data_IF_981035407416
#
_entry.id   IF_981035407416
#
_cell.length_a   1.000
_cell.length_b   1.000
_cell.length_c   1.000
_cell.angle_alpha   90.00
_cell.angle_beta   90.00
_cell.angle_gamma   90.00
#
_symmetry.space_group_name_H-M   'P 1'
#
loop_
_entity.id
_entity.type
_entity.pdbx_description
1 polymer ?
#
# COMPACT_ATOMS: atom_id res chain seq x y z
N UNK A 1 -25.91 -0.60 -31.88
CA UNK A 1 -24.39 -1.31 -32.11
C UNK A 1 -24.00 -1.67 -30.50
N UNK A 2 -23.37 -0.45 -30.11
CA UNK A 2 -22.47 -0.48 -28.73
C UNK A 2 -23.12 -0.39 -27.57
N UNK A 3 -24.45 0.23 -27.67
CA UNK A 3 -25.27 0.20 -26.64
C UNK A 3 -25.96 -1.27 -26.32
N UNK A 4 -26.17 -2.01 -27.25
CA UNK A 4 -26.19 -3.13 -27.16
C UNK A 4 -25.15 -4.28 -26.71
N UNK A 5 -24.20 -3.95 -26.81
CA UNK A 5 -22.96 -4.53 -26.49
C UNK A 5 -22.19 -4.26 -25.27
N UNK A 6 -22.32 -2.89 -24.44
CA UNK A 6 -21.94 -2.51 -23.61
C UNK A 6 -22.93 -1.76 -22.54
N UNK A 7 -24.11 -1.54 -22.83
CA UNK A 7 -25.58 -1.44 -21.82
C UNK A 7 -24.81 0.40 -21.73
N UNK A 8 -25.14 0.67 -19.92
CA UNK A 8 -25.02 2.16 -19.09
C UNK A 8 -23.30 2.33 -19.37
N UNK A 9 -22.08 1.28 -19.46
CA UNK A 9 -20.76 1.65 -19.61
C UNK A 9 -20.26 2.04 -20.93
N UNK A 10 -21.16 2.44 -22.07
CA UNK A 10 -20.74 3.19 -23.34
C UNK A 10 -20.79 4.90 -23.15
N UNK A 11 -19.69 4.84 -23.97
CA UNK A 11 -18.63 6.20 -23.40
C UNK A 11 -20.10 6.98 -24.34
N UNK A 12 -20.44 8.20 -23.50
CA UNK A 12 -21.36 9.33 -24.13
C UNK A 12 -21.04 9.60 -25.71
N UNK A 13 -21.75 10.12 -26.54
CA UNK A 13 -21.85 10.15 -27.99
C UNK A 13 -20.47 11.27 -28.28
N UNK A 14 -20.76 12.43 -27.19
CA UNK A 14 -19.92 13.59 -27.12
C UNK A 14 -18.76 13.53 -26.94
N UNK A 15 -18.30 12.33 -25.77
CA UNK A 15 -16.74 12.03 -25.93
C UNK A 15 -16.22 11.36 -26.82
N UNK A 16 -17.26 10.07 -27.53
CA UNK A 16 -16.71 9.50 -28.64
C UNK A 16 -16.31 10.59 -29.88
N UNK A 17 -17.12 11.54 -30.03
CA UNK A 17 -17.00 12.42 -31.22
C UNK A 17 -15.50 13.26 -30.66
N UNK A 18 -14.90 13.84 -29.66
CA UNK A 18 -14.13 14.06 -29.25
C UNK A 18 -13.08 13.49 -29.37
N UNK A 19 -13.42 12.30 -29.05
CA UNK A 19 -11.74 11.16 -29.37
C UNK A 19 -11.78 11.31 -30.66
N UNK A 20 -12.83 10.71 -31.48
CA UNK A 20 -12.66 10.58 -33.36
C UNK A 20 -12.11 11.74 -33.85
N UNK A 21 -12.15 13.22 -33.29
CA UNK A 21 -11.72 13.97 -33.76
C UNK A 21 -10.17 14.38 -33.02
N UNK A 22 -9.56 14.06 -31.92
CA UNK A 22 -8.45 13.90 -31.65
C UNK A 22 -7.53 12.93 -32.25
N UNK A 23 -8.03 12.02 -32.79
CA UNK A 23 -7.26 10.56 -33.53
C UNK A 23 -7.07 11.04 -35.11
N UNK A 24 -8.10 11.51 -34.85
CA UNK A 24 -8.41 12.39 -37.05
C UNK A 24 -7.30 13.83 -37.14
N UNK A 25 -6.93 14.08 -36.18
CA UNK A 25 -5.68 15.22 -35.93
C UNK A 25 -4.69 14.58 -35.98
N UNK A 26 -4.02 13.14 -35.66
CA UNK A 26 -2.54 12.71 -35.32
C UNK A 26 -2.71 11.97 -34.11
N UNK A 27 -3.61 12.50 -33.06
CA UNK A 27 -3.23 11.99 -31.60
C UNK A 27 -3.07 10.38 -31.52
N UNK A 28 -1.86 10.05 -31.15
CA UNK A 28 -1.92 8.05 -30.99
C UNK A 28 -2.28 7.95 -29.43
N UNK A 29 -1.58 8.75 -28.76
CA UNK A 29 -1.73 8.54 -27.35
C UNK A 29 -3.48 8.11 -26.85
N UNK A 30 -3.51 7.59 -25.65
CA UNK A 30 -5.12 7.47 -24.58
C UNK A 30 -4.93 7.97 -23.82
N UNK A 31 -3.31 8.05 -23.35
CA UNK A 31 -3.35 9.12 -21.55
C UNK A 31 -4.12 10.86 -21.57
N UNK A 32 -4.47 11.02 -20.19
CA UNK A 32 -4.87 12.48 -20.35
C UNK A 32 -3.56 13.24 -20.35
N UNK A 33 -3.92 14.18 -21.19
CA UNK A 33 -2.75 15.15 -21.31
C UNK A 33 -2.21 16.24 -19.98
N UNK A 34 -0.99 16.52 -20.02
CA UNK A 34 -0.53 17.20 -18.33
C UNK A 34 -1.55 18.25 -18.34
N UNK A 35 -2.29 18.42 -17.36
CA UNK A 35 -2.80 19.73 -16.95
C UNK A 35 -2.56 20.92 -16.23
N UNK A 36 -1.84 22.25 -16.94
CA UNK A 36 -1.57 23.06 -16.21
C UNK A 36 -2.86 23.75 -15.62
N UNK A 37 -1.91 23.42 -13.70
CA UNK A 37 -2.32 24.18 -12.59
C UNK A 37 -2.37 25.87 -12.83
N UNK A 38 -3.41 26.04 -11.79
CA UNK A 38 -3.51 27.87 -11.48
C UNK A 38 -1.48 27.93 -11.05
N UNK A 39 -0.94 28.88 -10.87
CA UNK A 39 0.46 29.57 -10.28
C UNK A 39 -0.20 30.12 -8.80
N UNK A 40 0.32 29.36 -8.28
CA UNK A 40 -0.20 30.02 -6.60
C UNK A 40 0.92 30.71 -5.93
N UNK A 41 -0.04 31.74 -5.82
CA UNK A 41 1.19 32.97 -5.07
C UNK A 41 2.10 32.81 -3.75
N UNK A 42 1.87 31.51 -3.00
CA UNK A 42 2.03 31.09 -1.61
C UNK A 42 3.70 30.42 -2.08
N UNK A 43 4.01 29.86 -3.33
CA UNK A 43 5.23 28.54 -3.71
C UNK A 43 6.05 29.78 -4.59
N UNK A 44 6.54 31.41 -3.64
CA UNK A 44 7.68 31.88 -4.33
C UNK A 44 8.77 31.04 -3.94
N UNK A 45 9.79 31.20 -4.89
CA UNK A 45 11.29 30.30 -4.09
C UNK A 45 12.05 31.06 -2.58
N UNK A 46 11.81 32.58 -2.66
CA UNK A 46 11.97 32.98 -0.88
C UNK A 46 11.10 32.06 -0.19
N UNK A 47 9.97 31.84 0.12
CA UNK A 47 9.19 31.47 0.67
C UNK A 47 9.24 29.93 1.25
N UNK A 48 9.74 29.33 0.15
CA UNK A 48 10.35 28.07 0.11
C UNK A 48 11.81 27.88 1.09
N UNK A 49 12.27 28.83 0.64
CA UNK A 49 13.84 28.81 1.32
C UNK A 49 13.80 29.23 2.85
N UNK A 50 12.92 30.14 3.22
CA UNK A 50 12.38 30.38 4.90
C UNK A 50 11.66 28.74 5.32
N UNK A 51 11.19 28.70 4.95
CA UNK A 51 10.29 26.85 5.02
C UNK A 51 11.81 25.85 5.59
N UNK A 52 12.43 26.11 4.31
CA UNK A 52 13.66 25.17 4.60
C UNK A 52 14.57 25.21 5.77
N UNK A 53 14.70 27.21 6.34
CA UNK A 53 15.41 27.30 7.08
C UNK A 53 15.28 26.97 8.87
N UNK A 54 13.49 26.98 8.66
CA UNK A 54 12.90 26.88 10.17
C UNK A 54 12.36 25.17 9.91
N UNK A 55 12.65 24.24 9.09
CA UNK A 55 12.55 22.98 9.02
C UNK A 55 13.78 22.09 9.96
N UNK A 56 14.95 22.98 9.09
CA UNK A 56 16.67 22.20 9.46
C UNK A 56 16.93 22.65 10.61
N UNK A 57 16.17 23.66 11.35
CA UNK A 57 16.70 24.49 12.74
C UNK A 57 15.53 23.25 14.21
N UNK A 58 14.32 22.83 13.51
CA UNK A 58 13.41 21.73 14.48
C UNK A 58 12.72 20.86 13.59
N UNK A 59 12.93 19.73 13.26
CA UNK A 59 12.84 18.77 12.67
C UNK A 59 11.64 18.12 13.09
N UNK A 60 11.02 18.76 14.46
CA UNK A 60 9.58 18.32 14.63
C UNK A 60 8.54 19.54 14.90
N UNK A 61 9.20 20.23 14.03
CA UNK A 61 8.13 21.48 13.97
C UNK A 61 6.85 21.38 13.13
N UNK A 62 5.47 21.74 13.46
CA UNK A 62 4.22 21.34 13.05
C UNK A 62 4.07 22.20 12.09
N UNK A 63 3.14 21.99 10.90
CA UNK A 63 2.50 22.82 9.71
C UNK A 63 2.29 24.41 10.51
N UNK A 64 1.51 24.31 11.58
CA UNK A 64 1.14 24.88 11.74
C UNK A 64 1.82 26.62 12.38
N UNK A 65 2.67 25.71 13.13
CA UNK A 65 4.52 26.68 13.78
C UNK A 65 4.67 27.04 12.40
N UNK A 66 5.22 26.66 11.38
CA UNK A 66 5.49 27.31 10.39
C UNK A 66 4.82 28.36 9.73
N UNK A 67 3.44 27.80 9.65
CA UNK A 67 2.44 29.56 8.90
C UNK A 67 2.67 30.22 9.78
N UNK A 68 2.69 30.53 11.34
CA UNK A 68 2.68 31.21 12.36
C UNK A 68 4.71 32.55 11.97
N UNK A 69 5.33 31.46 11.48
CA UNK A 69 6.41 31.92 11.64
C UNK A 69 7.07 32.78 10.31
N UNK A 70 6.18 31.91 9.19
CA UNK A 70 6.25 33.13 8.09
C UNK A 70 5.10 34.28 7.72
N UNK A 71 4.38 34.38 9.31
CA UNK A 71 3.29 35.40 9.15
C UNK A 71 2.18 35.11 7.71
N UNK A 72 2.04 34.51 6.99
CA UNK A 72 1.10 34.21 6.23
C UNK A 72 -0.24 34.03 6.82
N UNK A 73 -0.33 35.08 7.21
CA UNK A 73 -1.44 35.79 7.55
C UNK A 73 -2.74 34.58 8.44
N UNK A 74 -2.91 35.53 9.61
CA UNK A 74 -4.08 34.31 10.88
C UNK A 74 -5.47 34.59 9.56
N UNK A 75 -5.72 33.89 8.36
CA UNK A 75 -6.69 34.13 7.96
C UNK A 75 -6.79 33.17 6.87
N UNK A 76 -5.84 32.18 6.93
CA UNK A 76 -6.08 31.09 6.13
C UNK A 76 -7.28 30.20 5.45
N UNK A 77 -7.54 30.31 4.57
CA UNK A 77 -9.00 29.33 4.41
C UNK A 77 -8.21 27.64 4.40
N UNK A 78 -9.22 26.23 4.47
CA UNK A 78 -8.09 25.15 4.29
C UNK A 78 -7.18 24.47 3.24
N UNK A 79 -7.15 25.74 2.26
CA UNK A 79 -6.63 25.59 1.20
C UNK A 79 -4.85 26.30 1.16
N UNK A 80 -4.87 27.26 2.23
CA UNK A 80 -3.46 28.36 2.94
C UNK A 80 -2.82 27.16 3.35
N UNK A 81 -3.43 27.14 4.32
CA UNK A 81 -2.37 25.07 5.22
C UNK A 81 -2.58 23.92 4.63
N UNK A 82 -2.85 23.40 3.60
CA UNK A 82 -2.26 22.36 2.40
C UNK A 82 -1.32 22.85 1.27
N UNK A 83 -1.11 24.04 1.39
CA UNK A 83 -0.05 24.83 0.76
C UNK A 83 0.95 24.26 1.48
N UNK A 84 1.26 24.86 2.62
CA UNK A 84 2.34 25.05 3.62
C UNK A 84 2.62 23.45 3.78
N UNK A 85 1.75 22.43 3.90
CA UNK A 85 2.01 21.29 4.31
C UNK A 85 2.34 20.41 3.26
N UNK A 86 2.22 20.82 2.02
CA UNK A 86 2.78 20.24 0.80
C UNK A 86 4.29 20.66 0.40
N UNK A 87 4.46 22.19 0.88
CA UNK A 87 6.02 22.54 0.58
C UNK A 87 6.76 21.24 1.97
N UNK A 88 6.03 22.02 3.06
CA UNK A 88 6.60 21.02 4.52
C UNK A 88 7.11 19.63 4.03
N UNK A 89 6.27 18.94 3.48
CA UNK A 89 6.79 17.32 3.14
C UNK A 89 7.32 17.15 1.93
N UNK A 90 7.60 18.30 0.72
CA UNK A 90 8.64 18.63 -0.18
C UNK A 90 9.73 18.75 0.13
N UNK A 91 10.15 19.39 0.74
CA UNK A 91 11.53 19.97 1.22
C UNK A 91 11.78 18.63 2.63
N UNK A 92 10.75 18.38 3.36
CA UNK A 92 11.03 16.44 4.32
C UNK A 92 11.90 15.74 3.21
N UNK A 93 10.70 15.72 1.94
CA UNK A 93 11.44 14.60 0.68
C UNK A 93 12.34 14.89 0.27
N UNK A 94 12.91 15.84 0.10
CA UNK A 94 14.28 16.08 -0.37
C UNK A 94 15.26 16.17 0.16
N UNK A 95 15.35 16.33 1.91
CA UNK A 95 16.57 16.53 2.68
C UNK A 95 16.15 15.38 3.69
N UNK A 96 15.20 14.41 3.36
CA UNK A 96 15.79 12.73 3.51
C UNK A 96 16.54 12.37 3.08
N UNK A 97 17.76 12.90 2.71
CA UNK A 97 19.14 12.26 1.91
C UNK A 97 19.56 11.04 2.73
N UNK A 98 18.94 10.60 3.74
CA UNK A 98 19.72 9.85 4.63
C UNK A 98 19.10 8.64 4.84
N UNK A 99 17.94 8.37 4.36
CA UNK A 99 16.92 6.98 4.55
C UNK A 99 17.61 6.30 3.22
N UNK A 100 18.59 5.27 2.99
CA UNK A 100 18.73 4.41 2.44
C UNK A 100 18.01 3.06 2.26
N UNK A 101 16.97 3.41 1.03
CA UNK A 101 15.98 2.57 1.17
C UNK A 101 16.57 1.41 0.52
N UNK A 102 16.81 0.02 1.27
CA UNK A 102 17.29 -0.89 0.74
C UNK A 102 16.03 -1.44 0.23
N UNK A 103 16.52 -1.92 -1.25
CA UNK A 103 15.35 -2.65 -1.56
C UNK A 103 15.66 -4.30 -1.30
N UNK A 104 14.73 -4.92 -1.21
CA UNK A 104 14.74 -6.51 -1.27
C UNK A 104 14.52 -7.44 -1.96
N UNK A 105 15.83 -7.50 -2.81
CA UNK A 105 15.45 -8.23 -3.98
C UNK A 105 14.25 -9.19 -4.75
N UNK A 106 13.75 -9.20 -5.39
CA UNK A 106 12.70 -9.95 -5.88
C UNK A 106 13.20 -11.52 -5.38
N UNK A 107 12.05 -12.44 -5.03
CA UNK A 107 12.03 -13.83 -4.39
C UNK A 107 12.99 -13.81 -3.25
N UNK A 108 13.11 -12.51 -2.52
CA UNK A 108 13.92 -13.47 -0.79
C UNK A 108 13.00 -13.26 0.10
N UNK A 109 11.40 -13.27 -0.31
CA UNK A 109 10.50 -13.26 0.64
C UNK A 109 10.47 -14.94 1.21
N UNK A 110 10.29 -15.15 0.18
CA UNK A 110 10.36 -17.00 0.74
C UNK A 110 11.69 -17.64 0.61
N UNK A 111 12.63 -16.37 0.84
CA UNK A 111 13.92 -17.10 1.50
C UNK A 111 14.39 -16.06 2.83
N UNK A 112 13.21 -15.34 2.96
CA UNK A 112 13.86 -15.38 4.71
C UNK A 112 12.71 -15.54 5.52
N UNK A 113 11.38 -15.42 5.14
CA UNK A 113 10.49 -15.36 5.77
C UNK A 113 9.66 -16.81 5.87
N UNK A 114 9.94 -17.66 6.82
CA UNK A 114 9.80 -19.33 7.13
C UNK A 114 8.46 -19.51 6.92
N UNK A 115 7.38 -18.25 7.41
CA UNK A 115 6.12 -18.77 7.41
C UNK A 115 5.46 -18.92 5.89
N UNK A 116 6.43 -18.17 5.09
CA UNK A 116 5.77 -18.11 3.72
C UNK A 116 6.17 -19.22 2.71
N UNK A 117 7.34 -19.98 3.62
CA UNK A 117 7.61 -21.48 3.11
C UNK A 117 6.37 -22.71 3.03
N UNK A 118 5.87 -22.35 4.39
CA UNK A 118 5.05 -23.59 4.44
C UNK A 118 4.04 -23.21 5.68
N UNK A 119 4.03 -22.52 6.40
CA UNK A 119 3.32 -22.19 7.63
C UNK A 119 2.30 -21.38 6.81
N UNK A 120 2.35 -20.14 5.94
CA UNK A 120 0.45 -20.31 5.38
C UNK A 120 0.11 -20.30 4.61
N UNK A 121 0.70 -21.81 3.63
CA UNK A 121 0.00 -22.41 2.85
C UNK A 121 -1.00 -22.98 3.46
N UNK A 122 -0.40 -23.81 4.98
CA UNK A 122 -1.24 -24.91 5.68
C UNK A 122 -2.56 -24.26 6.35
N UNK A 123 -1.82 -22.90 6.86
CA UNK A 123 -2.81 -21.97 7.26
C UNK A 123 -4.14 -21.58 5.86
N UNK A 124 -3.69 -21.12 5.01
CA UNK A 124 -5.37 -20.96 3.96
C UNK A 124 -5.47 -22.11 3.62
N UNK A 125 -5.07 -23.09 3.50
CA UNK A 125 -5.88 -24.46 3.55
C UNK A 125 -6.75 -24.78 4.27
N UNK A 126 -6.36 -24.52 5.44
CA UNK A 126 -7.17 -24.84 6.93
C UNK A 126 -8.30 -23.97 6.88
N UNK A 127 -8.39 -22.56 7.03
CA UNK A 127 -8.89 -21.40 6.48
C UNK A 127 -10.66 -21.61 5.80
N UNK A 128 -9.81 -22.14 4.31
CA UNK A 128 -10.76 -22.45 3.34
C UNK A 128 -11.33 -23.68 3.45
N UNK A 129 -10.93 -24.75 4.02
CA UNK A 129 -11.82 -25.70 4.25
C UNK A 129 -13.01 -25.22 5.24
N UNK A 130 -12.69 -24.45 6.33
CA UNK A 130 -13.82 -24.13 7.42
C UNK A 130 -14.74 -22.98 6.45
N UNK A 131 -14.06 -22.36 5.57
CA UNK A 131 -15.03 -21.53 4.71
C UNK A 131 -16.15 -22.44 4.28
N UNK A 132 -15.40 -23.46 3.42
CA UNK A 132 -16.11 -24.51 2.60
C UNK A 132 -16.98 -25.47 3.22
N UNK A 133 -16.80 -25.68 4.11
CA UNK A 133 -17.94 -26.33 5.73
C UNK A 133 -19.14 -25.69 5.92
N UNK A 134 -18.95 -24.36 6.36
CA UNK A 134 -19.75 -23.47 6.79
C UNK A 134 -20.49 -23.12 5.80
N UNK A 135 -19.97 -22.61 4.46
CA UNK A 135 -20.84 -22.39 3.36
C UNK A 135 -21.97 -23.58 2.78
N UNK A 136 -21.36 -24.56 2.79
CA UNK A 136 -22.12 -26.11 2.87
C UNK A 136 -22.97 -26.46 3.10
N UNK A 137 -22.99 -26.14 4.78
CA UNK A 137 -23.43 -26.45 5.81
C UNK A 137 -25.00 -25.54 6.15
N UNK A 138 -25.13 -24.65 5.14
CA UNK A 138 -26.35 -23.42 5.18
C UNK A 138 -26.22 -22.86 6.52
N UNK A 139 -25.43 -22.61 7.02
CA UNK A 139 -24.93 -22.02 8.86
C UNK A 139 -25.17 -20.57 8.33
N UNK A 140 -26.10 -19.80 9.12
CA UNK A 140 -26.53 -18.53 9.38
C UNK A 140 -25.22 -17.29 9.92
N UNK A 141 -23.56 -18.02 9.92
CA UNK A 141 -22.81 -17.44 10.33
C UNK A 141 -22.05 -16.54 9.49
N UNK A 142 -22.29 -15.34 9.69
CA UNK A 142 -21.43 -14.78 8.88
C UNK A 142 -19.77 -14.30 9.10
N UNK A 143 -18.68 -15.30 8.47
CA UNK A 143 -17.33 -15.37 8.53
C UNK A 143 -16.56 -13.98 7.86
N UNK A 144 -17.27 -12.96 7.86
CA UNK A 144 -16.86 -11.68 7.68
C UNK A 144 -16.56 -10.95 8.75
N UNK A 145 -17.87 -11.05 10.03
CA UNK A 145 -17.95 -10.69 11.13
C UNK A 145 -16.45 -10.66 11.91
N UNK A 146 -16.06 -9.57 12.90
CA UNK A 146 -14.48 -9.84 13.43
C UNK A 146 -14.45 -10.54 14.31
N UNK A 147 -15.67 -11.34 15.16
CA UNK A 147 -15.31 -12.02 16.26
C UNK A 147 -15.46 -13.16 15.11
N UNK A 148 -15.90 -13.47 14.37
CA UNK A 148 -15.84 -15.06 13.58
C UNK A 148 -14.37 -15.28 12.80
N UNK A 149 -14.12 -14.25 12.64
CA UNK A 149 -12.74 -13.89 12.48
C UNK A 149 -11.96 -14.42 12.99
N UNK A 150 -11.67 -13.86 14.45
CA UNK A 150 -11.07 -13.95 15.26
C UNK A 150 -10.92 -15.68 15.84
N UNK A 151 -12.20 -15.91 16.01
CA UNK A 151 -12.65 -17.44 16.16
C UNK A 151 -12.04 -18.53 15.31
N UNK A 152 -12.19 -18.00 14.20
CA UNK A 152 -11.00 -19.17 12.81
C UNK A 152 -10.23 -18.99 13.13
N UNK A 153 -8.98 -17.64 13.29
CA UNK A 153 -7.94 -17.78 13.53
C UNK A 153 -7.43 -18.22 15.11
N UNK A 154 -7.76 -18.20 15.57
CA UNK A 154 -7.83 -19.11 17.13
C UNK A 154 -8.21 -20.71 17.02
N UNK A 155 -9.15 -20.94 16.31
CA UNK A 155 -8.81 -22.44 16.22
C UNK A 155 -8.18 -22.96 14.87
N UNK A 156 -7.60 -22.63 14.46
CA UNK A 156 -6.51 -22.67 13.54
C UNK A 156 -5.20 -22.81 14.08
N UNK A 157 -4.90 -21.68 14.95
CA UNK A 157 -3.65 -21.60 15.28
C UNK A 157 -3.46 -22.79 17.11
N UNK A 158 -4.67 -23.21 17.23
CA UNK A 158 -4.54 -23.99 18.60
C UNK A 158 -4.55 -25.49 17.63
N UNK A 159 -4.84 -25.66 16.49
CA UNK A 159 -4.34 -26.87 15.59
C UNK A 159 -3.19 -27.02 15.27
N UNK A 160 -2.54 -25.71 14.81
CA UNK A 160 -0.82 -26.09 14.07
C UNK A 160 -0.38 -25.82 15.40
N UNK A 161 -0.80 -25.35 16.94
CA UNK A 161 0.08 -25.53 18.40
C UNK A 161 0.19 -26.75 18.80
N UNK A 162 -0.78 -28.07 18.11
CA UNK A 162 -0.70 -29.15 18.47
C UNK A 162 0.80 -30.08 18.23
N UNK A 163 1.25 -30.62 19.28
CA UNK A 163 2.35 -31.10 19.49
C UNK A 163 2.90 -31.87 17.71
N UNK A 164 1.95 -32.67 17.29
CA UNK A 164 1.81 -33.25 15.71
C UNK A 164 2.34 -32.45 14.93
N UNK A 165 2.12 -31.09 14.70
CA UNK A 165 2.49 -30.11 13.77
C UNK A 165 4.09 -29.35 14.38
N UNK A 166 4.92 -29.77 15.24
CA UNK A 166 5.84 -29.54 15.75
C UNK A 166 7.16 -29.48 14.93
N UNK A 167 6.83 -30.74 14.19
CA UNK A 167 7.99 -31.75 13.04
C UNK A 167 7.75 -30.26 12.30
N UNK A 168 6.64 -29.97 11.77
CA UNK A 168 6.19 -29.24 10.67
C UNK A 168 6.94 -27.79 10.61
N UNK A 169 6.82 -27.34 11.86
CA UNK A 169 7.44 -26.23 11.71
C UNK A 169 9.32 -26.33 11.73
N UNK A 170 9.57 -27.26 12.64
CA UNK A 170 11.14 -27.76 12.79
C UNK A 170 11.76 -27.89 10.95
N UNK A 171 10.84 -28.73 10.28
CA UNK A 171 11.31 -28.87 9.35
C UNK A 171 10.94 -27.85 8.44
N UNK A 172 10.51 -26.41 8.29
CA UNK A 172 10.12 -25.53 7.64
C UNK A 172 12.13 -24.92 8.00
N UNK A 173 12.41 -24.55 9.12
CA UNK A 173 13.58 -24.31 10.02
C UNK A 173 14.98 -25.08 9.02
N UNK A 174 14.59 -26.60 9.12
CA UNK A 174 15.78 -27.00 8.79
C UNK A 174 15.60 -26.76 7.40
N UNK A 175 15.02 -26.66 6.60
CA UNK A 175 15.00 -26.28 4.76
C UNK A 175 15.75 -24.92 4.15
N UNK A 176 15.27 -23.81 5.03
CA UNK A 176 15.84 -22.92 5.36
C UNK A 176 17.91 -22.86 5.89
N UNK A 177 17.97 -23.82 6.34
CA UNK A 177 19.75 -23.58 6.61
C UNK A 177 19.69 -22.76 7.89
N UNK A 178 19.17 -22.49 8.96
CA UNK A 178 19.04 -21.89 10.12
C UNK A 178 19.39 -22.55 11.23
N UNK A 179 19.24 -24.03 11.23
CA UNK A 179 19.61 -25.15 12.15
C UNK A 179 20.62 -26.08 11.41
N UNK A 180 22.01 -25.60 11.73
CA UNK A 180 23.42 -25.82 11.74
C UNK A 180 23.55 -27.74 11.99
N UNK A 181 23.18 -28.32 11.36
CA UNK A 181 23.86 -29.92 10.51
C UNK A 181 23.01 -30.47 9.90
N UNK A 182 23.66 -30.44 8.58
CA UNK A 182 23.17 -31.99 7.61
C UNK A 182 23.92 -33.03 8.74
N UNK A 183 23.21 -34.07 9.26
CA UNK A 183 23.49 -35.03 9.60
C UNK A 183 23.63 -35.78 8.28
N UNK A 184 24.85 -36.25 7.48
CA UNK A 184 25.00 -36.89 6.57
C UNK A 184 25.01 -38.05 6.71
N UNK A 185 23.97 -38.23 5.82
CA UNK A 185 23.33 -40.13 5.63
C UNK A 185 24.46 -40.75 5.41
N UNK A 186 24.85 -41.74 6.41
CA UNK A 186 25.91 -42.67 6.52
C UNK A 186 24.59 -43.70 5.52
N UNK A 187 25.34 -43.76 4.80
CA UNK A 187 25.56 -45.46 3.37
C UNK A 187 25.60 -46.64 4.54
#
# INVERSE_FOLDING_TARGET
MLTVAYGEATLDRSNVYRWYKMFSEGREDVNDEERAGRPSTSTTDENIDEVKKIVLANRRITVREVAEDLNIGRSLSNEGIKKVECVVQSISSTYVSYVTTMIIPKGTTGKIQLLDVYGFRIWKNFAKRFSDIILLLESNINLHERNNIIKLHSMIHNQLSSPRCHNLFKYSWFKYSWLYKRKTRRI
#
